data_IF_461004178436
#
_entry.id   IF_461004178436
#
_cell.length_a   1.000
_cell.length_b   1.000
_cell.length_c   1.000
_cell.angle_alpha   90.00
_cell.angle_beta   90.00
_cell.angle_gamma   90.00
#
_symmetry.space_group_name_H-M   'P 1'
#
loop_
_entity.id
_entity.type
_entity.pdbx_description
1 polymer ?
#
# COMPACT_ATOMS: atom_id res chain seq x y z
N UNK A 1 1.11 12.04 -7.82
CA UNK A 1 -0.42 11.79 -7.49
C UNK A 1 0.21 10.40 -6.25
N UNK A 2 -0.80 10.78 -5.18
CA UNK A 2 -0.61 9.90 -4.17
C UNK A 2 -1.00 8.68 -4.42
N UNK A 3 -0.46 7.17 -3.56
CA UNK A 3 -0.76 5.85 -3.38
C UNK A 3 -1.15 5.75 -2.10
N UNK A 4 -2.51 4.82 -2.02
CA UNK A 4 -3.21 4.49 -0.63
C UNK A 4 -2.62 2.83 -0.97
N UNK A 5 -1.94 2.35 0.64
CA UNK A 5 -1.76 0.86 0.05
C UNK A 5 -2.61 0.11 1.31
N UNK A 6 -3.47 -0.86 1.15
CA UNK A 6 -3.72 -1.21 2.29
C UNK A 6 -3.55 -2.74 2.89
N UNK A 7 -2.15 -2.46 3.58
CA UNK A 7 -1.37 -2.99 4.29
C UNK A 7 -2.27 -3.84 5.68
N UNK A 8 -3.24 -3.37 6.13
CA UNK A 8 -3.66 -3.97 7.18
C UNK A 8 -4.16 -5.44 7.64
N UNK A 9 -4.25 -6.25 6.59
CA UNK A 9 -4.81 -7.35 6.67
C UNK A 9 -3.67 -8.48 7.31
N UNK A 10 -4.45 -9.66 8.00
CA UNK A 10 -3.72 -10.79 8.56
C UNK A 10 -2.64 -11.49 7.96
N UNK A 11 -3.58 -11.75 6.06
CA UNK A 11 -3.18 -12.61 5.39
C UNK A 11 -3.28 -14.27 5.71
N UNK A 12 -3.88 -14.36 6.47
CA UNK A 12 -4.03 -15.54 7.21
C UNK A 12 -4.05 -17.06 6.30
N UNK A 13 -4.26 -16.94 4.52
CA UNK A 13 -4.06 -18.31 3.69
C UNK A 13 -2.95 -18.68 4.05
N UNK A 14 -1.76 -17.63 4.41
CA UNK A 14 -0.19 -17.78 4.45
C UNK A 14 0.56 -18.82 5.86
N UNK A 15 -0.30 -18.66 6.85
CA UNK A 15 -0.22 -19.36 7.98
C UNK A 15 1.29 -19.27 8.60
N UNK A 16 0.99 -17.50 8.64
CA UNK A 16 1.96 -16.92 9.13
C UNK A 16 2.00 -15.85 9.66
N UNK A 17 2.51 -15.69 10.85
CA UNK A 17 1.93 -14.36 11.66
C UNK A 17 3.11 -13.30 11.47
N UNK A 18 3.58 -13.08 10.46
CA UNK A 18 4.26 -11.95 10.06
C UNK A 18 3.18 -11.49 8.82
N UNK A 19 3.13 -10.17 8.94
CA UNK A 19 2.00 -9.07 7.56
C UNK A 19 3.05 -9.98 6.72
N UNK A 20 2.26 -10.35 5.30
CA UNK A 20 2.61 -10.76 4.08
C UNK A 20 3.74 -9.75 3.26
N UNK A 21 3.01 -8.26 3.56
CA UNK A 21 4.05 -7.53 2.92
C UNK A 21 5.55 -7.17 3.09
N UNK A 22 5.97 -8.03 4.40
CA UNK A 22 7.39 -8.25 5.00
C UNK A 22 8.17 -9.45 4.33
N UNK A 23 7.07 -10.51 3.62
CA UNK A 23 7.91 -11.56 3.02
C UNK A 23 8.84 -11.33 1.58
N UNK A 24 9.61 -12.00 1.91
CA UNK A 24 10.73 -11.57 0.52
C UNK A 24 9.77 -12.38 -0.54
N UNK A 25 10.07 -11.65 -1.63
CA UNK A 25 9.92 -12.27 -3.12
C UNK A 25 11.19 -11.94 -3.77
N UNK A 26 12.47 -12.49 -4.29
CA UNK A 26 13.81 -12.61 -4.14
C UNK A 26 14.32 -11.63 -3.48
N UNK A 27 15.01 -11.11 -3.72
CA UNK A 27 15.78 -9.42 -3.17
C UNK A 27 15.44 -8.49 -2.46
N UNK A 28 14.07 -8.75 -2.40
CA UNK A 28 13.17 -7.52 -1.72
C UNK A 28 11.98 -8.11 -1.31
N UNK A 29 11.81 -7.08 -0.07
CA UNK A 29 10.17 -7.50 0.57
C UNK A 29 8.78 -7.44 -0.41
N UNK A 30 7.70 -7.82 -0.61
CA UNK A 30 6.50 -7.59 -1.30
C UNK A 30 6.15 -6.62 -1.35
N UNK A 31 6.11 -5.51 -0.07
CA UNK A 31 5.93 -4.07 -0.21
C UNK A 31 7.13 -3.38 -0.68
N UNK A 32 8.29 -3.77 -0.71
CA UNK A 32 9.13 -3.10 -1.47
C UNK A 32 8.98 -3.06 -3.21
N UNK A 33 8.63 -4.00 -3.76
CA UNK A 33 8.43 -4.23 -4.77
C UNK A 33 7.54 -3.54 -5.45
N UNK A 34 6.11 -3.65 -4.33
CA UNK A 34 4.80 -2.31 -5.14
C UNK A 34 5.59 -1.14 -5.35
N UNK A 35 5.65 -0.35 -4.21
CA UNK A 35 6.84 0.88 -4.19
C UNK A 35 6.96 1.08 -5.33
N UNK A 36 8.20 0.33 -5.36
CA UNK A 36 9.08 1.12 -6.13
C UNK A 36 8.32 0.94 -7.56
N UNK A 37 7.73 -0.44 -7.82
CA UNK A 37 6.87 -0.15 -9.05
C UNK A 37 5.90 1.07 -9.62
N UNK A 38 5.51 1.54 -8.49
CA UNK A 38 4.34 2.31 -8.07
C UNK A 38 5.32 3.80 -7.99
N UNK A 39 6.46 4.22 -7.68
CA UNK A 39 7.52 5.13 -8.07
C UNK A 39 7.94 5.39 -9.35
N UNK A 40 8.23 4.14 -9.57
CA UNK A 40 8.64 3.66 -10.89
C UNK A 40 7.63 4.49 -12.39
N UNK A 41 6.13 4.53 -11.87
CA UNK A 41 5.02 5.26 -12.50
C UNK A 41 4.84 6.34 -12.43
N UNK A 42 5.88 6.56 -11.81
CA UNK A 42 5.38 8.43 -10.98
C UNK A 42 4.52 8.86 -9.97
N UNK A 43 4.18 7.69 -9.23
CA UNK A 43 3.65 8.41 -7.71
C UNK A 43 4.78 8.93 -7.00
N UNK A 44 4.27 9.66 -6.12
CA UNK A 44 5.55 10.49 -5.40
C UNK A 44 5.10 10.28 -3.74
N UNK A 45 3.88 10.08 -3.39
CA UNK A 45 3.21 10.07 -1.83
C UNK A 45 2.79 8.62 -1.72
N UNK A 46 3.10 8.48 -0.65
CA UNK A 46 2.43 7.18 -0.15
C UNK A 46 1.80 7.17 1.31
N UNK A 47 0.46 6.48 0.86
CA UNK A 47 -0.15 6.16 2.75
C UNK A 47 -0.34 4.62 2.86
N UNK A 48 0.12 4.32 3.50
CA UNK A 48 0.00 3.04 3.63
C UNK A 48 -0.71 2.95 4.97
N UNK A 49 -1.82 2.03 4.94
CA UNK A 49 -2.66 1.83 6.15
C UNK A 49 -2.42 0.24 6.99
N UNK A 50 -1.77 0.55 8.19
CA UNK A 50 -1.59 -0.69 9.13
C UNK A 50 -2.72 -1.17 9.84
N UNK A 51 -1.99 -2.39 10.12
CA UNK A 51 -3.26 -2.97 10.80
C UNK A 51 -3.02 -4.24 12.18
N UNK A 52 -2.93 -5.38 11.19
CA UNK A 52 -2.32 -6.52 11.88
C UNK A 52 -1.33 -6.02 11.95
N UNK A 53 -0.20 -6.62 13.26
CA UNK A 53 1.00 -6.69 13.30
C UNK A 53 1.74 -4.87 12.66
N UNK A 54 0.46 -3.77 13.20
CA UNK A 54 1.11 -2.67 12.86
C UNK A 54 2.59 -2.13 13.52
N UNK A 55 2.56 -2.42 14.47
CA UNK A 55 4.09 -2.13 15.42
C UNK A 55 4.90 -2.63 14.20
N UNK A 56 4.70 -3.89 14.12
CA UNK A 56 6.13 -4.70 13.49
C UNK A 56 6.10 -4.23 11.90
N UNK A 57 4.93 -3.60 11.10
CA UNK A 57 5.14 -3.26 9.93
C UNK A 57 5.57 -1.67 9.69
N UNK A 58 5.42 -1.22 11.01
CA UNK A 58 5.98 0.47 11.27
C UNK A 58 7.26 0.37 11.44
N UNK A 59 8.01 -0.39 12.51
CA UNK A 59 9.11 -1.07 12.58
C UNK A 59 9.93 -0.90 11.43
N UNK A 60 9.42 -2.05 10.32
CA UNK A 60 9.90 -2.63 9.36
C UNK A 60 9.66 -1.59 8.17
N UNK A 61 9.43 -0.44 8.17
CA UNK A 61 9.28 0.98 7.28
C UNK A 61 10.31 1.73 7.68
N UNK A 62 10.58 1.54 8.71
CA UNK A 62 11.38 2.74 9.68
C UNK A 62 12.76 2.20 9.55
N UNK A 63 12.93 1.04 9.82
CA UNK A 63 14.33 -0.16 9.01
C UNK A 63 14.90 0.36 7.91
N UNK A 64 13.72 0.38 7.09
CA UNK A 64 14.52 0.15 5.63
C UNK A 64 14.17 1.84 4.83
N UNK A 65 14.54 2.94 6.17
CA UNK A 65 14.03 4.36 5.91
C UNK A 65 13.11 4.86 4.62
N UNK A 66 11.82 3.79 4.42
CA UNK A 66 11.08 4.04 3.89
C UNK A 66 10.50 3.66 2.37
N UNK A 67 12.45 3.16 2.34
CA UNK A 67 12.58 2.67 0.70
C UNK A 67 12.69 4.07 0.21
N UNK A 68 13.45 5.09 0.57
CA UNK A 68 13.60 6.78 0.23
C UNK A 68 12.64 7.09 -0.51
N UNK A 69 11.07 6.61 0.08
CA UNK A 69 9.76 7.40 0.11
C UNK A 69 9.61 8.22 1.27
N UNK A 70 8.28 9.03 0.39
CA UNK A 70 7.00 9.93 1.27
C UNK A 70 6.32 8.89 1.78
N UNK A 71 6.11 8.53 2.75
CA UNK A 71 5.38 7.61 3.33
C UNK A 71 4.50 8.45 4.50
N UNK A 72 3.60 7.92 4.49
CA UNK A 72 2.69 8.20 5.61
C UNK A 72 1.89 7.40 6.18
N UNK A 73 1.78 7.03 7.27
CA UNK A 73 1.07 5.81 7.59
C UNK A 73 -0.09 5.92 8.50
N UNK A 74 -1.25 5.48 8.40
CA UNK A 74 -2.56 5.21 9.09
C UNK A 74 -2.88 3.95 9.68
N UNK A 75 -3.26 3.95 11.04
CA UNK A 75 -3.94 2.53 11.33
C UNK A 75 -5.12 2.53 11.89
N UNK A 76 -5.58 1.29 11.00
CA UNK A 76 -6.95 0.78 10.89
C UNK A 76 -7.11 -0.27 12.59
N UNK A 77 -7.75 0.02 13.63
CA UNK A 77 -8.15 -0.42 14.19
C UNK A 77 -9.21 -1.80 14.01
N UNK A 78 -9.86 -1.17 12.66
CA UNK A 78 -10.72 -2.21 12.45
C UNK A 78 -10.47 -3.19 11.54
N UNK A 79 -9.30 -3.75 11.38
CA UNK A 79 -8.66 -4.71 10.65
C UNK A 79 -9.28 -5.32 9.95
N UNK A 80 -9.99 -6.15 10.80
CA UNK A 80 -10.89 -7.58 10.39
C UNK A 80 -12.06 -7.18 9.48
N UNK A 81 -12.68 -6.23 9.40
CA UNK A 81 -14.04 -5.42 8.96
C UNK A 81 -13.76 -5.63 7.33
N UNK A 82 -12.11 -5.47 6.77
CA UNK A 82 -12.33 -5.45 5.64
C UNK A 82 -11.43 -4.67 4.55
N UNK A 83 -10.83 -4.42 3.50
CA UNK A 83 -10.31 -3.65 2.65
C UNK A 83 -10.99 -2.39 2.29
N UNK A 84 -12.19 -1.81 2.73
CA UNK A 84 -13.10 -0.86 2.38
C UNK A 84 -13.03 -0.35 3.37
N UNK A 85 -12.74 -0.29 4.66
CA UNK A 85 -12.74 0.61 5.86
C UNK A 85 -11.34 0.76 6.18
N UNK A 86 -10.68 -0.48 5.17
CA UNK A 86 -8.98 0.22 5.61
C UNK A 86 -9.07 1.73 4.22
N UNK A 87 -9.42 1.34 3.49
CA UNK A 87 -9.38 2.88 2.37
C UNK A 87 -10.01 4.18 3.14
N UNK A 88 -10.80 4.01 3.58
CA UNK A 88 -11.72 4.94 4.52
C UNK A 88 -11.06 5.60 5.72
N UNK A 89 -9.96 4.96 6.33
CA UNK A 89 -8.63 5.53 7.08
C UNK A 89 -7.93 6.75 6.27
N UNK A 90 -8.04 6.35 5.12
CA UNK A 90 -6.87 7.05 4.50
C UNK A 90 -7.47 8.45 3.73
N UNK A 91 -8.79 8.75 4.80
CA UNK A 91 -9.72 9.95 3.85
C UNK A 91 -8.74 11.30 4.42
N UNK A 92 -8.65 11.27 5.51
CA UNK A 92 -8.20 12.53 5.58
C UNK A 92 -6.64 12.92 5.13
N UNK A 93 -5.66 12.21 5.17
CA UNK A 93 -4.45 11.85 4.77
C UNK A 93 -4.52 12.30 2.64
N UNK A 94 -5.61 11.73 2.09
CA UNK A 94 -5.93 11.77 0.49
C UNK A 94 -6.56 13.29 0.14
N UNK A 95 -7.50 13.26 1.21
CA UNK A 95 -8.39 14.76 0.80
C UNK A 95 -9.54 14.41 -0.21
N UNK A 96 -9.69 15.19 -0.95
CA UNK A 96 -10.33 15.14 -2.43
C UNK A 96 -9.62 14.94 -3.58
N UNK A 97 -8.43 14.71 -2.99
CA UNK A 97 -7.08 14.17 -4.63
C UNK A 97 -7.55 12.97 -5.22
N UNK A 98 -7.50 12.85 -6.59
CA UNK A 98 -7.18 11.32 -7.22
C UNK A 98 -6.27 10.62 -6.12
N UNK A 99 -6.30 9.31 -5.66
CA UNK A 99 -5.07 8.75 -5.82
C UNK A 99 -5.20 7.09 -6.43
N UNK A 100 -4.38 6.58 -6.31
CA UNK A 100 -3.99 5.13 -6.60
C UNK A 100 -4.71 4.52 -5.19
N UNK A 101 -5.36 3.18 -5.20
CA UNK A 101 -5.48 2.28 -4.59
C UNK A 101 -4.75 1.00 -4.97
N UNK A 102 -3.85 -0.02 -4.02
CA UNK A 102 -2.96 -0.71 -4.27
C UNK A 102 -3.06 -1.80 -2.79
N UNK A 103 -3.70 -3.16 -3.44
CA UNK A 103 -3.47 -3.87 -2.56
C UNK A 103 -2.06 -4.00 -2.33
N UNK A 104 -1.93 -5.01 -0.83
CA UNK A 104 -0.29 -4.97 -0.42
C UNK A 104 0.27 -6.53 -0.49
N UNK A 105 -0.39 -6.88 -1.38
CA UNK A 105 0.35 -8.64 -2.70
C UNK A 105 0.02 -8.12 -4.11
N UNK A 106 -0.58 -7.23 -4.51
CA UNK A 106 -0.39 -7.21 -5.80
C UNK A 106 0.50 -6.14 -6.27
N UNK A 107 1.67 -6.96 -6.60
CA UNK A 107 3.19 -6.80 -7.85
C UNK A 107 2.28 -6.57 -8.73
N UNK A 108 1.98 -5.21 -9.53
CA UNK A 108 1.76 -4.76 -11.25
C UNK A 108 2.48 -4.02 -11.53
N UNK A 109 2.79 -4.16 -12.91
CA UNK A 109 4.15 -3.82 -13.49
C UNK A 109 4.11 -2.14 -13.54
N UNK A 110 5.39 -1.33 -13.50
CA UNK A 110 5.12 -0.13 -13.60
C UNK A 110 4.24 0.38 -15.02
N UNK A 111 4.60 -0.32 -15.99
CA UNK A 111 3.85 -0.02 -17.64
C UNK A 111 2.13 -0.26 -17.30
N UNK A 112 1.77 -0.88 -16.55
CA UNK A 112 0.42 -1.10 -16.61
C UNK A 112 -0.13 -0.18 -15.25
N UNK A 113 0.44 0.27 -14.69
CA UNK A 113 0.17 1.43 -13.32
C UNK A 113 0.01 2.94 -14.29
N UNK A 114 1.32 3.24 -15.13
CA UNK A 114 1.37 4.17 -15.99
C UNK A 114 0.05 4.46 -16.93
N UNK A 115 -0.16 3.34 -17.62
CA UNK A 115 -1.14 3.31 -18.33
C UNK A 115 -2.62 3.86 -17.54
N UNK A 116 -2.74 3.18 -15.95
CA UNK A 116 -3.93 3.54 -15.21
C UNK A 116 -4.02 5.38 -15.02
N UNK A 117 -2.62 5.94 -14.72
CA UNK A 117 -2.74 7.31 -14.32
C UNK A 117 -3.18 7.72 -15.59
N UNK A 118 -2.37 7.54 -16.73
CA UNK A 118 -2.65 8.33 -18.18
C UNK A 118 -3.91 8.22 -18.57
N UNK A 119 -5.11 7.00 -17.67
CA UNK A 119 -6.07 6.69 -18.45
C UNK A 119 -7.35 8.24 -18.20
N UNK A 120 -7.96 8.40 -19.31
CA UNK A 120 -8.79 9.40 -19.46
C UNK A 120 -10.34 9.61 -19.35
N UNK A 121 -10.07 8.39 -18.67
CA UNK A 121 -11.81 8.00 -17.60
C UNK A 121 -11.84 8.27 -16.35
N UNK A 122 -12.78 9.29 -15.74
CA UNK A 122 -12.89 9.24 -14.22
C UNK A 122 -13.89 7.87 -13.40
N UNK A 123 -14.23 7.07 -14.51
CA UNK A 123 -14.78 6.27 -13.61
C UNK A 123 -13.69 5.36 -12.50
N UNK A 124 -14.46 5.90 -11.45
CA UNK A 124 -14.43 4.72 -10.29
C UNK A 124 -15.04 3.72 -10.01
N UNK A 125 -14.52 2.71 -10.65
CA UNK A 125 -14.72 1.14 -10.59
C UNK A 125 -15.07 0.09 -9.14
N UNK A 126 -14.81 1.19 -8.81
CA UNK A 126 -15.00 0.78 -6.90
C UNK A 126 -17.01 1.31 -6.56
#
# INVERSE_FOLDING_TARGET
MTAVIVAAGRGSRLMNHHPKTMMNLDDRSILEHIVTNLKQAGVTKFVIVLGYQARMLQDFLLANDYFGLQVQTVYNPDWQRGNGISVLCAEELVGRQPFILSMSDHIVSPTAVRRVLQAKDERNLL
#
